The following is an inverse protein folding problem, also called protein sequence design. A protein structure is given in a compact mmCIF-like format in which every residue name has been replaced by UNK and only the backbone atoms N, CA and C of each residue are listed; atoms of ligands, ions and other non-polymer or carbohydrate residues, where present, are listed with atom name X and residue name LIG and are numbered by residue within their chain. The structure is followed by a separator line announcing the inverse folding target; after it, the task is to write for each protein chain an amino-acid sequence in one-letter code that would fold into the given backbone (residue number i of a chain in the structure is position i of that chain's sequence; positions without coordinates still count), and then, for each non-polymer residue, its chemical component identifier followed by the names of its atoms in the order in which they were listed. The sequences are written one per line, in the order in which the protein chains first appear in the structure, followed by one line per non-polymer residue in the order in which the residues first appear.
data_IF_661261947341
#
_entry.id   IF_661261947341
#
_cell.length_a   1.000
_cell.length_b   1.000
_cell.length_c   1.000
_cell.angle_alpha   90.00
_cell.angle_beta   90.00
_cell.angle_gamma   90.00
#
_symmetry.space_group_name_H-M   'P 1'
#
loop_
_entity.id
_entity.type
_entity.pdbx_description
1 polymer ?
#
# COMPACT_ATOMS: atom_id res chain seq x y z
N UNK A 1 3.02 6.37 13.06
CA UNK A 1 3.90 7.38 12.39
C UNK A 1 3.82 8.67 12.14
N UNK A 2 2.54 8.99 11.96
CA UNK A 2 2.00 10.22 11.77
C UNK A 2 1.56 11.32 13.09
N UNK A 3 1.03 10.88 13.88
CA UNK A 3 1.04 11.22 15.12
C UNK A 3 2.24 11.88 15.79
N UNK A 4 3.51 11.14 15.51
CA UNK A 4 4.84 11.53 15.98
C UNK A 4 5.25 12.71 15.02
N UNK A 5 4.85 12.66 13.75
CA UNK A 5 5.66 13.42 13.02
C UNK A 5 4.71 14.56 13.05
N UNK A 6 3.11 14.74 13.25
CA UNK A 6 2.82 16.12 13.63
C UNK A 6 3.28 16.38 15.16
N UNK A 7 3.81 15.86 15.47
CA UNK A 7 3.89 16.64 17.15
C UNK A 7 5.35 17.17 16.92
N UNK A 8 6.29 16.47 16.09
CA UNK A 8 7.90 16.65 15.67
C UNK A 8 7.42 18.07 15.26
N UNK A 9 6.54 18.27 14.47
CA UNK A 9 6.44 19.60 13.60
C UNK A 9 5.65 20.51 14.64
N UNK A 10 4.86 20.65 15.52
CA UNK A 10 4.60 21.28 16.15
C UNK A 10 5.37 21.66 16.96
N UNK A 11 6.58 21.06 17.92
CA UNK A 11 7.30 21.53 18.64
C UNK A 11 8.92 22.41 18.07
N UNK A 12 8.87 21.95 16.44
CA UNK A 12 9.79 22.88 16.06
C UNK A 12 9.13 23.76 15.73
N UNK A 13 7.93 24.11 15.36
CA UNK A 13 7.26 25.62 15.21
C UNK A 13 7.24 26.34 16.14
N UNK A 14 7.15 26.00 17.57
CA UNK A 14 7.70 26.78 18.86
C UNK A 14 8.95 27.48 19.24
N UNK A 15 10.13 25.86 19.07
CA UNK A 15 11.74 26.33 18.98
C UNK A 15 12.11 27.29 17.89
N UNK A 16 11.21 27.39 16.40
CA UNK A 16 11.53 28.73 15.50
C UNK A 16 10.70 29.78 15.90
N UNK A 17 10.34 30.19 16.85
CA UNK A 17 9.63 31.02 17.62
C UNK A 17 8.36 31.45 16.74
N UNK A 18 7.97 30.47 15.40
CA UNK A 18 7.04 30.73 14.47
C UNK A 18 5.60 30.85 15.40
N UNK A 19 5.18 29.87 16.30
CA UNK A 19 4.22 29.91 17.23
C UNK A 19 4.90 30.45 18.71
N UNK A 20 3.95 30.98 19.41
CA UNK A 20 3.84 32.08 20.94
C UNK A 20 3.51 30.85 21.35
N UNK A 21 4.03 30.50 22.97
CA UNK A 21 3.48 29.90 23.69
C UNK A 21 1.77 30.94 24.40
N UNK A 22 1.95 31.77 24.14
CA UNK A 22 0.59 32.72 24.35
C UNK A 22 -0.35 32.44 23.81
N UNK A 23 -0.52 31.60 22.64
CA UNK A 23 -1.03 31.61 21.60
C UNK A 23 -2.35 30.46 22.02
N UNK A 24 -1.89 29.66 23.26
CA UNK A 24 -2.25 28.51 23.78
C UNK A 24 -2.89 28.64 25.25
N UNK A 25 -4.37 28.95 25.13
CA UNK A 25 -4.94 29.10 26.61
C UNK A 25 -4.91 27.76 27.06
N UNK A 26 -4.56 27.67 28.00
CA UNK A 26 -3.80 26.38 29.39
C UNK A 26 -2.46 25.59 28.81
N UNK A 27 -1.49 25.94 28.46
CA UNK A 27 -0.32 25.23 28.13
C UNK A 27 0.47 25.33 29.38
N UNK A 28 -0.21 23.80 29.71
CA UNK A 28 0.78 23.52 31.25
C UNK A 28 2.42 23.57 30.42
N UNK A 29 3.21 24.08 31.05
CA UNK A 29 4.66 24.31 31.12
C UNK A 29 5.42 22.78 30.82
N UNK A 30 4.57 22.11 30.27
CA UNK A 30 5.76 20.66 29.90
C UNK A 30 6.45 20.60 29.10
N UNK A 31 6.67 21.73 28.49
CA UNK A 31 7.93 22.11 27.31
C UNK A 31 8.96 22.72 28.16
N UNK A 32 9.56 22.16 29.14
CA UNK A 32 10.67 22.10 30.01
C UNK A 32 11.30 20.85 30.17
N UNK A 33 10.57 19.62 30.58
CA UNK A 33 10.79 18.49 30.23
C UNK A 33 10.99 17.99 28.84
N UNK A 34 9.84 18.08 27.79
CA UNK A 34 10.01 18.07 26.11
C UNK A 34 10.90 18.68 25.59
N UNK A 35 11.73 19.95 26.14
CA UNK A 35 12.91 21.08 25.67
C UNK A 35 14.07 20.00 26.25
N UNK A 36 14.23 19.86 27.51
CA UNK A 36 15.09 18.82 28.04
C UNK A 36 15.27 17.46 27.66
N UNK A 37 14.51 16.90 26.96
CA UNK A 37 14.41 15.30 26.03
C UNK A 37 14.81 15.88 25.14
N UNK A 38 14.28 16.97 24.38
CA UNK A 38 14.97 17.60 22.99
C UNK A 38 16.16 17.40 22.74
N UNK A 39 16.72 18.35 23.85
CA UNK A 39 18.42 18.47 23.87
C UNK A 39 19.51 17.56 24.68
N UNK A 40 18.78 17.00 25.50
CA UNK A 40 19.71 15.68 25.39
C UNK A 40 19.69 14.72 23.97
N UNK A 41 20.80 14.36 24.07
CA UNK A 41 22.10 13.55 22.91
C UNK A 41 21.24 12.68 23.01
N UNK A 42 20.15 12.28 23.27
CA UNK A 42 19.12 10.76 22.28
C UNK A 42 19.23 11.05 21.23
N UNK A 43 19.38 10.20 20.10
CA UNK A 43 19.61 10.14 19.04
C UNK A 43 18.17 10.20 18.30
N UNK A 44 17.19 10.76 18.80
CA UNK A 44 15.84 10.74 18.13
C UNK A 44 16.32 10.68 16.67
N UNK A 45 15.90 9.52 16.16
CA UNK A 45 16.11 8.71 14.80
C UNK A 45 14.81 9.92 14.04
N UNK A 46 15.58 10.44 13.04
CA UNK A 46 14.65 11.75 12.13
C UNK A 46 14.85 13.27 12.64
N UNK A 47 15.68 13.56 14.01
CA UNK A 47 15.68 15.06 13.97
C UNK A 47 16.56 16.01 13.97
N UNK A 48 17.72 14.97 13.37
CA UNK A 48 18.76 16.09 12.47
C UNK A 48 18.25 16.58 11.16
N UNK A 49 18.61 17.43 11.14
CA UNK A 49 18.01 17.96 9.65
C UNK A 49 19.04 17.92 8.67
N UNK A 50 18.68 16.16 8.31
CA UNK A 50 19.30 15.93 7.22
C UNK A 50 18.76 16.25 6.07
N UNK A 51 19.55 17.31 5.21
CA UNK A 51 19.41 17.89 3.69
C UNK A 51 19.38 16.81 3.26
N UNK A 52 18.10 15.74 2.94
CA UNK A 52 17.46 14.90 1.79
C UNK A 52 18.76 14.90 0.69
N UNK A 53 18.27 16.25 -0.11
CA UNK A 53 19.13 16.36 -1.29
C UNK A 53 21.08 15.97 -0.90
N UNK A 54 21.45 16.77 0.17
CA UNK A 54 22.75 16.10 0.13
C UNK A 54 23.22 14.85 0.67
N UNK A 55 22.88 14.62 1.10
CA UNK A 55 22.19 13.06 1.55
C UNK A 55 21.90 11.89 0.97
N UNK A 56 21.19 12.15 -0.35
CA UNK A 56 20.42 11.42 -1.52
C UNK A 56 22.18 11.58 -2.61
N UNK A 57 22.93 12.86 -2.16
CA UNK A 57 23.84 12.63 -3.15
C UNK A 57 25.24 12.10 -2.81
N UNK A 58 25.35 11.65 -1.21
CA UNK A 58 26.14 10.70 -0.65
C UNK A 58 25.88 9.77 -0.66
N UNK A 59 24.68 8.86 -0.73
CA UNK A 59 24.10 7.58 -1.01
C UNK A 59 24.47 7.53 -2.52
N UNK A 60 24.12 8.20 -3.42
CA UNK A 60 24.42 7.80 -4.68
C UNK A 60 26.29 7.69 -5.05
N UNK A 61 27.12 8.47 -4.07
CA UNK A 61 28.28 8.31 -4.18
C UNK A 61 29.06 7.20 -3.47
N UNK A 62 28.09 6.84 -2.59
CA UNK A 62 28.53 5.00 -1.82
C UNK A 62 27.98 3.68 -2.57
N UNK A 63 26.81 4.21 -3.26
CA UNK A 63 26.23 3.40 -3.98
C UNK A 63 26.58 3.65 -5.81
N UNK A 64 27.91 3.91 -6.01
CA UNK A 64 28.18 3.23 -7.31
C UNK A 64 28.73 1.80 -6.47
N UNK A 65 28.17 -0.07 -6.90
CA UNK A 65 29.00 -0.89 -7.00
C UNK A 65 29.79 -0.66 -7.88
N UNK A 66 31.13 -0.93 -7.68
CA UNK A 66 31.69 -2.10 -8.64
C UNK A 66 31.11 -2.86 -8.76
N UNK A 67 29.67 -2.84 -10.31
CA UNK A 67 29.03 -4.07 -10.86
C UNK A 67 29.79 -5.25 -11.02
N UNK A 68 30.26 -5.92 -9.73
CA UNK A 68 30.53 -7.57 -9.80
C UNK A 68 29.68 -8.38 -10.63
N UNK A 69 30.68 -8.90 -11.51
CA UNK A 69 29.74 -9.57 -12.85
C UNK A 69 28.86 -10.38 -12.73
N UNK A 70 28.62 -10.66 -10.99
CA UNK A 70 27.47 -11.82 -10.49
C UNK A 70 26.12 -11.29 -10.37
N UNK A 71 25.80 -9.78 -10.62
CA UNK A 71 24.41 -9.19 -10.55
C UNK A 71 23.75 -9.01 -11.65
N UNK A 72 24.61 -9.78 -12.89
CA UNK A 72 24.26 -10.11 -14.48
C UNK A 72 23.01 -11.22 -14.26
N UNK A 73 23.83 -12.20 -13.52
CA UNK A 73 23.33 -13.88 -13.12
C UNK A 73 21.82 -13.27 -12.53
N UNK A 74 21.69 -12.38 -11.64
CA UNK A 74 20.36 -12.06 -10.48
C UNK A 74 19.18 -11.76 -11.69
N UNK A 75 19.47 -10.83 -12.62
CA UNK A 75 18.94 -10.12 -13.38
C UNK A 75 18.38 -11.13 -14.87
N UNK A 76 19.16 -11.90 -14.87
CA UNK A 76 18.96 -13.41 -16.16
C UNK A 76 18.13 -14.20 -15.23
N UNK A 77 18.29 -14.45 -13.92
CA UNK A 77 17.42 -15.53 -13.49
C UNK A 77 16.21 -15.61 -13.23
N UNK A 78 16.20 -13.97 -12.65
CA UNK A 78 14.76 -13.01 -12.46
C UNK A 78 14.01 -13.16 -13.66
N UNK A 79 14.86 -12.88 -14.91
CA UNK A 79 13.94 -13.00 -16.65
C UNK A 79 13.48 -14.11 -16.67
N UNK A 80 14.53 -15.43 -16.28
CA UNK A 80 14.06 -16.69 -16.67
C UNK A 80 13.13 -17.21 -15.85
N UNK A 81 12.84 -17.15 -14.91
CA UNK A 81 11.65 -17.16 -13.61
C UNK A 81 10.34 -16.25 -14.16
N UNK A 82 9.11 -17.14 -14.86
CA UNK A 82 7.80 -16.55 -14.71
C UNK A 82 7.27 -15.83 -13.68
N UNK A 83 7.89 -15.16 -12.89
CA UNK A 83 7.70 -14.14 -11.72
C UNK A 83 6.31 -13.13 -11.94
N UNK A 84 5.58 -13.13 -11.13
CA UNK A 84 4.11 -12.68 -11.10
C UNK A 84 3.80 -11.90 -10.10
N UNK A 85 3.34 -10.85 -9.62
CA UNK A 85 3.50 -10.22 -8.54
C UNK A 85 1.96 -10.42 -8.36
N UNK A 86 1.31 -11.17 -7.74
CA UNK A 86 -0.48 -11.23 -7.63
C UNK A 86 -1.03 -10.40 -6.21
N UNK A 87 -0.49 -9.96 -5.68
CA UNK A 87 -0.59 -9.12 -4.80
C UNK A 87 -0.56 -7.71 -4.94
N UNK A 88 -1.00 -6.28 -5.30
CA UNK A 88 -0.52 -5.64 -5.16
C UNK A 88 -1.87 -4.25 -5.11
N UNK A 89 -1.44 -2.92 -3.76
CA UNK A 89 -2.35 -1.77 -3.91
C UNK A 89 -1.63 -1.02 -4.68
N UNK A 90 -3.06 -0.43 -5.28
CA UNK A 90 -2.97 1.02 -6.27
C UNK A 90 -3.77 2.41 -5.19
N UNK A 91 -3.30 3.42 -5.90
CA UNK A 91 -3.36 5.06 -5.63
C UNK A 91 -4.79 4.43 -4.89
N UNK A 92 -6.05 3.56 -5.44
CA UNK A 92 -7.06 3.36 -4.96
C UNK A 92 -7.47 2.72 -3.58
N UNK A 93 -6.02 2.08 -3.16
CA UNK A 93 -5.94 2.10 -1.57
C UNK A 93 -5.62 3.13 -1.08
N UNK A 94 -6.39 4.06 -0.64
CA UNK A 94 -6.84 5.39 0.03
C UNK A 94 -5.51 5.12 1.51
N UNK A 95 -4.56 5.97 1.58
CA UNK A 95 -3.88 6.27 2.67
C UNK A 95 -3.08 4.65 2.98
N UNK A 96 -2.79 3.83 1.79
CA UNK A 96 -1.74 2.58 2.10
C UNK A 96 -1.10 2.59 0.67
N UNK A 97 -1.61 3.14 0.02
CA UNK A 97 -0.76 3.19 -0.93
C UNK A 97 -0.43 4.55 -1.90
N UNK A 98 0.60 4.44 -2.44
CA UNK A 98 1.14 5.53 -3.58
C UNK A 98 1.28 5.04 -4.82
N UNK A 99 0.75 3.99 -5.67
CA UNK A 99 1.47 3.33 -6.68
C UNK A 99 0.18 3.82 -8.19
N UNK A 100 0.48 4.14 -8.47
CA UNK A 100 -0.37 4.18 -10.17
C UNK A 100 -0.40 3.53 -10.65
N UNK A 101 -1.55 3.41 -10.73
CA UNK A 101 -1.90 1.74 -11.82
C UNK A 101 -1.23 1.84 -13.32
N UNK A 102 -0.83 3.15 -14.03
CA UNK A 102 -0.22 3.20 -14.68
C UNK A 102 1.47 2.59 -14.71
N UNK A 103 2.11 3.03 -13.40
CA UNK A 103 3.19 3.27 -13.03
C UNK A 103 3.78 1.56 -12.42
N UNK A 104 2.26 1.03 -12.35
CA UNK A 104 2.17 -1.25 -11.74
C UNK A 104 2.27 -1.33 -13.24
N UNK A 105 1.99 -1.03 -14.02
CA UNK A 105 1.98 -1.64 -15.35
C UNK A 105 3.00 -1.24 -16.54
N UNK A 106 3.34 -0.35 -16.08
CA UNK A 106 4.83 0.16 -16.90
C UNK A 106 6.05 -0.57 -15.71
N UNK A 107 5.86 -0.94 -14.66
CA UNK A 107 6.89 -1.83 -14.09
C UNK A 107 6.98 -3.22 -14.16
N UNK A 108 5.82 -4.02 -14.40
CA UNK A 108 5.45 -5.01 -14.63
C UNK A 108 6.03 -5.45 -16.20
N UNK A 109 5.92 -4.15 -17.19
CA UNK A 109 6.64 -4.48 -18.32
C UNK A 109 8.01 -4.71 -18.35
N UNK A 110 8.89 -3.29 -17.66
CA UNK A 110 10.17 -3.43 -17.84
C UNK A 110 10.77 -4.09 -17.26
N UNK A 111 10.36 -5.58 -16.19
CA UNK A 111 10.57 -6.33 -15.56
C UNK A 111 9.79 -8.27 -16.35
N UNK A 112 9.92 -7.63 -17.42
CA UNK A 112 9.31 -8.93 -18.32
C UNK A 112 8.19 -9.97 -17.74
N UNK A 113 7.36 -8.74 -16.99
CA UNK A 113 6.39 -10.05 -16.39
C UNK A 113 5.18 -10.17 -17.43
N UNK A 114 4.93 -11.57 -17.37
CA UNK A 114 3.94 -12.26 -18.21
C UNK A 114 2.46 -11.75 -17.58
N UNK A 115 2.18 -11.52 -16.43
CA UNK A 115 0.94 -10.74 -15.63
C UNK A 115 1.04 -9.76 -14.98
N UNK A 116 0.41 -9.27 -14.23
CA UNK A 116 0.09 -8.68 -12.81
C UNK A 116 -0.98 -8.60 -12.39
N UNK A 117 -0.97 -8.76 -11.22
CA UNK A 117 -2.41 -8.29 -10.51
C UNK A 117 -2.66 -6.91 -9.60
N UNK A 118 -3.73 -6.73 -9.61
CA UNK A 118 -4.37 -5.10 -9.13
C UNK A 118 -5.39 -6.06 -7.93
N UNK A 119 -4.85 -5.92 -6.57
CA UNK A 119 -5.35 -5.85 -5.57
C UNK A 119 -6.05 -5.06 -4.23
N UNK A 120 -6.89 -4.24 -4.63
CA UNK A 120 -6.98 -3.17 -3.86
C UNK A 120 -7.83 -3.37 -2.75
N UNK A 121 -7.29 -2.45 -1.43
CA UNK A 121 -8.24 -2.74 -0.15
C UNK A 121 -9.67 -2.80 0.02
N UNK A 122 -10.14 -3.69 0.09
CA UNK A 122 -11.59 -3.62 -0.23
C UNK A 122 -12.76 -2.41 -1.04
N UNK A 123 -11.86 -3.02 -2.03
CA UNK A 123 -12.67 -2.05 -3.31
C UNK A 123 -11.85 -2.21 -4.69
N UNK A 124 -12.86 -2.52 -5.76
CA UNK A 124 -12.45 -2.47 -7.10
C UNK A 124 -12.55 -1.27 -7.98
N UNK A 125 -12.32 -0.09 -7.49
CA UNK A 125 -12.28 1.35 -8.09
C UNK A 125 -11.20 1.05 -9.10
N UNK A 126 -10.07 0.27 -9.20
CA UNK A 126 -8.83 0.33 -9.77
C UNK A 126 -9.18 -0.20 -10.84
N UNK A 127 -9.82 -1.39 -10.81
CA UNK A 127 -10.10 -2.00 -11.69
C UNK A 127 -10.49 -2.31 -13.35
N UNK A 128 -11.26 -1.33 -13.76
CA UNK A 128 -11.03 -0.50 -15.11
C UNK A 128 -10.22 0.33 -15.39
N UNK A 129 -9.46 1.18 -14.46
CA UNK A 129 -8.29 1.82 -15.24
C UNK A 129 -7.31 0.81 -14.96
N UNK A 130 -6.73 -0.28 -14.67
CA UNK A 130 -5.68 -1.64 -14.83
C UNK A 130 -5.76 -2.27 -15.88
N UNK A 131 -7.50 -2.45 -16.14
CA UNK A 131 -7.74 -3.16 -17.11
C UNK A 131 -7.13 -2.68 -18.34
N UNK A 132 -7.57 -1.27 -18.81
CA UNK A 132 -7.80 -0.44 -19.71
C UNK A 132 -6.32 0.04 -20.25
N UNK A 133 -5.17 0.59 -19.02
CA UNK A 133 -3.96 0.71 -18.91
C UNK A 133 -3.35 -0.41 -19.74
N UNK A 134 -3.41 -1.65 -18.69
CA UNK A 134 -2.78 -2.95 -19.91
C UNK A 134 -3.65 -3.55 -20.99
N UNK A 135 -4.80 -3.10 -21.86
CA UNK A 135 -5.34 -3.25 -22.85
C UNK A 135 -4.32 -2.07 -23.54
N UNK A 136 -4.09 -1.09 -23.43
CA UNK A 136 -2.89 -0.18 -24.69
C UNK A 136 -2.09 0.09 -24.34
N UNK A 137 -1.05 -0.86 -23.07
CA UNK A 137 -0.26 -1.37 -23.80
C UNK A 137 0.23 -2.35 -24.42
N UNK A 138 -0.70 -3.96 -24.17
CA UNK A 138 -0.85 -4.60 -24.85
C UNK A 138 -1.25 -4.37 -26.82
N UNK A 139 -1.84 -3.49 -26.94
CA UNK A 139 -1.85 -3.20 -28.04
C UNK A 139 -1.04 -2.67 -29.13
N UNK A 140 -0.23 -1.94 -28.37
CA UNK A 140 1.21 -1.09 -28.55
C UNK A 140 2.47 -2.10 -28.51
N UNK A 141 2.18 -3.40 -27.91
CA UNK A 141 3.33 -3.97 -27.74
C UNK A 141 2.86 -5.76 -28.05
N UNK A 142 2.35 -5.91 -29.41
CA UNK A 142 2.19 -7.10 -29.39
C UNK A 142 3.14 -8.80 -28.99
N UNK A 143 4.09 -8.30 -29.02
CA UNK A 143 5.76 -9.75 -28.88
C UNK A 143 5.62 -9.84 -26.82
N UNK A 144 4.82 -8.64 -26.28
CA UNK A 144 4.82 -8.79 -24.56
C UNK A 144 3.66 -8.53 -24.42
N UNK A 145 2.85 -9.11 -24.44
CA UNK A 145 1.20 -9.14 -23.42
C UNK A 145 2.18 -9.38 -22.60
N UNK A 146 0.99 -8.70 -21.54
CA UNK A 146 1.03 -8.86 -19.93
C UNK A 146 -0.57 -8.97 -19.59
N UNK A 147 -0.90 -10.22 -19.11
CA UNK A 147 -2.09 -10.80 -18.31
C UNK A 147 -2.70 -9.68 -17.46
N UNK A 148 -3.60 -9.06 -17.38
CA UNK A 148 -4.62 -8.48 -16.22
C UNK A 148 -4.98 -9.89 -15.37
N UNK A 149 -4.88 -9.70 -14.04
CA UNK A 149 -5.66 -10.29 -13.14
C UNK A 149 -6.00 -9.31 -11.94
N UNK A 150 -7.51 -9.19 -12.43
CA UNK A 150 -8.71 -8.98 -10.88
C UNK A 150 -8.64 -9.74 -9.91
N UNK A 151 -8.00 -8.81 -8.83
CA UNK A 151 -8.40 -9.66 -7.27
C UNK A 151 -8.89 -7.66 -6.21
N UNK A 152 -8.99 -8.28 -4.99
CA UNK A 152 -9.36 -7.47 -3.86
C UNK A 152 -9.10 -8.08 -2.42
N UNK A 153 -8.08 -7.21 -1.64
CA UNK A 153 -8.36 -7.64 -0.61
C UNK A 153 -9.30 -7.56 -0.04
N UNK A 154 -9.71 -8.15 0.89
CA UNK A 154 -11.00 -7.93 1.98
C UNK A 154 -10.46 -8.47 3.51
N UNK A 155 -10.81 -8.13 4.76
CA UNK A 155 -10.93 -8.41 5.58
C UNK A 155 -12.13 -9.31 5.77
N UNK A 156 -11.41 -10.38 6.70
CA UNK A 156 -12.66 -11.51 6.38
C UNK A 156 -12.64 -11.71 8.28
N UNK A 157 -13.41 -11.57 8.93
CA UNK A 157 -14.18 -11.54 10.30
C UNK A 157 -14.72 -12.84 11.08
N UNK A 158 -15.42 -13.06 11.78
CA UNK A 158 -15.96 -14.16 12.29
C UNK A 158 -17.62 -14.00 12.11
N UNK A 159 -18.03 -12.84 12.34
CA UNK A 159 -19.47 -12.40 11.98
C UNK A 159 -19.54 -10.57 11.27
N UNK A 160 -19.46 -10.62 10.40
CA UNK A 160 -19.84 -9.15 9.94
C UNK A 160 -21.04 -8.50 10.31
N UNK A 161 -22.11 -9.21 10.41
CA UNK A 161 -23.01 -8.43 11.35
C UNK A 161 -22.66 -7.88 12.62
N UNK A 162 -21.90 -8.91 13.18
CA UNK A 162 -21.68 -8.88 14.74
C UNK A 162 -20.77 -6.74 14.88
N UNK A 163 -21.62 -5.91 15.72
CA UNK A 163 -21.40 -4.30 16.24
C UNK A 163 -20.69 -4.55 17.24
N UNK A 164 -20.88 -5.11 18.34
CA UNK A 164 -21.02 -5.14 19.46
C UNK A 164 -18.76 -4.97 19.97
N UNK A 165 -18.67 -5.55 19.27
CA UNK A 165 -17.12 -5.56 19.72
C UNK A 165 -16.49 -5.38 18.35
N UNK A 166 -15.20 -4.82 18.41
CA UNK A 166 -14.17 -4.61 17.25
C UNK A 166 -13.25 -5.89 16.54
N UNK A 167 -13.75 -6.22 15.30
CA UNK A 167 -13.22 -7.32 14.77
C UNK A 167 -12.75 -6.66 13.34
N UNK A 168 -11.41 -6.18 13.14
CA UNK A 168 -11.33 -5.83 12.00
C UNK A 168 -11.01 -7.02 11.25
N UNK A 169 -11.19 -8.38 11.69
CA UNK A 169 -10.62 -9.58 10.37
C UNK A 169 -9.47 -9.80 10.18
N UNK A 170 -9.05 -10.77 8.82
CA UNK A 170 -7.68 -11.04 8.87
C UNK A 170 -7.85 -10.37 7.43
N UNK A 171 -7.06 -9.85 7.14
CA UNK A 171 -6.37 -9.62 5.44
C UNK A 171 -6.79 -10.62 4.61
N UNK A 172 -7.38 -10.91 3.66
CA UNK A 172 -7.03 -12.13 2.98
C UNK A 172 -7.29 -11.45 1.39
N UNK A 173 -6.59 -11.88 0.17
CA UNK A 173 -6.41 -11.77 -1.09
C UNK A 173 -7.66 -12.58 -1.90
N UNK A 174 -8.32 -12.46 -2.84
CA UNK A 174 -9.11 -12.53 -3.73
C UNK A 174 -9.13 -12.36 -5.12
N UNK A 175 -8.70 -13.22 -5.92
CA UNK A 175 -8.32 -13.25 -7.38
C UNK A 175 -9.50 -13.74 -8.36
N UNK A 176 -9.96 -12.67 -8.67
CA UNK A 176 -10.87 -13.39 -9.89
C UNK A 176 -10.32 -14.59 -11.13
N UNK A 177 -10.87 -15.68 -11.08
CA UNK A 177 -10.52 -16.69 -11.81
C UNK A 177 -11.25 -16.25 -13.51
N UNK A 178 -12.53 -15.98 -12.97
CA UNK A 178 -13.52 -15.77 -14.68
C UNK A 178 -14.19 -14.72 -14.04
N UNK A 179 -15.58 -14.28 -15.12
CA UNK A 179 -16.53 -13.34 -15.27
C UNK A 179 -17.40 -13.64 -14.14
N UNK A 180 -17.34 -14.55 -13.31
CA UNK A 180 -18.07 -15.11 -12.73
C UNK A 180 -17.32 -14.71 -11.39
N UNK A 181 -16.27 -15.08 -11.04
CA UNK A 181 -15.64 -14.72 -10.08
C UNK A 181 -15.42 -13.24 -9.90
N UNK A 182 -15.07 -12.61 -10.88
CA UNK A 182 -15.79 -10.72 -11.00
C UNK A 182 -16.27 -10.35 -10.30
N UNK A 183 -17.79 -10.97 -10.89
CA UNK A 183 -18.80 -10.35 -10.33
C UNK A 183 -18.81 -10.42 -9.00
N UNK A 184 -18.68 -11.85 -8.25
CA UNK A 184 -18.75 -12.27 -6.70
C UNK A 184 -17.85 -11.04 -6.26
N UNK A 185 -16.61 -11.05 -6.33
CA UNK A 185 -15.55 -9.73 -6.10
C UNK A 185 -16.48 -8.35 -5.64
N UNK A 186 -17.14 -8.25 -6.94
CA UNK A 186 -18.33 -6.62 -6.73
C UNK A 186 -19.10 -6.76 -5.76
N UNK A 187 -19.77 -8.13 -5.37
CA UNK A 187 -20.48 -8.34 -4.69
C UNK A 187 -20.23 -8.48 -3.28
N UNK A 188 -19.01 -9.19 -2.72
CA UNK A 188 -18.23 -9.28 -1.59
C UNK A 188 -18.08 -8.06 -1.23
N UNK A 189 -17.28 -7.27 -2.15
CA UNK A 189 -17.29 -6.09 -1.57
C UNK A 189 -18.01 -4.85 -1.21
N UNK A 190 -19.13 -5.00 -2.09
CA UNK A 190 -20.72 -4.52 -1.67
C UNK A 190 -20.87 -4.59 -0.28
N UNK A 191 -21.19 -5.68 0.03
CA UNK A 191 -21.39 -6.04 1.12
C UNK A 191 -21.07 -6.00 2.19
N UNK A 192 -19.49 -5.93 1.92
CA UNK A 192 -18.28 -5.32 3.27
C UNK A 192 -18.49 -4.21 3.54
N UNK A 193 -18.74 -2.96 2.79
CA UNK A 193 -19.46 -1.56 2.69
C UNK A 193 -21.10 -1.43 3.66
N UNK A 194 -21.68 -2.21 2.55
CA UNK A 194 -23.31 -1.87 3.89
C UNK A 194 -24.03 -2.89 4.66
N UNK A 195 -22.79 -3.88 4.68
CA UNK A 195 -23.64 -4.75 5.78
C UNK A 195 -22.31 -5.19 6.65
N UNK A 196 -21.33 -5.09 6.32
CA UNK A 196 -20.39 -5.47 7.36
C UNK A 196 -19.63 -4.04 7.89
N UNK A 197 -19.80 -3.19 7.35
CA UNK A 197 -18.72 -2.21 7.61
C UNK A 197 -19.10 -1.74 9.42
N UNK A 198 -17.85 -1.85 9.78
CA UNK A 198 -17.66 -1.34 11.55
C UNK A 198 -16.01 -1.06 11.45
N UNK A 199 -15.95 -0.10 11.72
CA UNK A 199 -14.71 0.82 11.45
C UNK A 199 -13.87 0.71 10.33
N UNK A 200 -14.05 -0.50 9.45
CA UNK A 200 -13.59 -1.17 8.35
C UNK A 200 -14.05 -1.89 7.49
N UNK A 201 -14.70 -1.61 6.40
CA UNK A 201 -15.56 -2.94 5.85
C UNK A 201 -15.08 -4.76 5.58
N UNK A 202 -15.92 -5.19 6.39
CA UNK A 202 -15.60 -6.51 6.82
C UNK A 202 -16.67 -7.42 5.62
N UNK A 203 -16.43 -8.99 5.33
CA UNK A 203 -16.82 -10.05 5.19
C UNK A 203 -16.57 -11.23 6.11
N UNK A 204 -17.39 -12.30 6.25
CA UNK A 204 -17.25 -13.04 7.13
C UNK A 204 -17.43 -14.68 6.16
N UNK A 205 -17.08 -15.84 6.75
CA UNK A 205 -17.08 -16.74 5.86
C UNK A 205 -17.99 -17.33 5.67
N UNK A 206 -19.19 -17.20 5.92
CA UNK A 206 -20.41 -17.53 5.05
C UNK A 206 -20.60 -16.71 3.34
N UNK A 207 -20.43 -15.48 3.89
CA UNK A 207 -20.41 -14.60 2.45
C UNK A 207 -19.28 -15.16 1.51
N UNK A 208 -18.36 -15.29 1.81
CA UNK A 208 -16.92 -16.10 1.13
C UNK A 208 -17.48 -17.22 0.93
N UNK A 209 -18.01 -17.84 1.42
CA UNK A 209 -18.36 -19.34 1.25
C UNK A 209 -19.66 -19.53 -0.06
N UNK A 210 -20.70 -18.04 -0.10
CA UNK A 210 -21.41 -18.38 -0.63
C UNK A 210 -20.84 -17.87 -1.80
N UNK A 211 -20.04 -16.78 -2.49
CA UNK A 211 -19.47 -16.50 -3.04
C UNK A 211 -18.32 -16.75 -4.02
N UNK A 212 -17.56 -18.23 -3.20
CA UNK A 212 -16.53 -18.53 -3.83
C UNK A 212 -16.31 -19.03 -5.19
N UNK A 213 -17.21 -19.39 -6.36
CA UNK A 213 -17.76 -19.56 -7.11
C UNK A 213 -16.54 -18.94 -8.00
N UNK A 214 -15.25 -18.95 -8.90
CA UNK A 214 -14.48 -18.44 -9.71
C UNK A 214 -13.41 -17.46 -9.32
N UNK A 215 -13.19 -17.85 -7.47
CA UNK A 215 -12.01 -17.47 -6.90
C UNK A 215 -11.36 -17.91 -6.54
N UNK A 216 -9.42 -17.44 -6.93
CA UNK A 216 -8.41 -18.16 -5.76
C UNK A 216 -8.20 -16.88 -4.73
N UNK A 217 -7.98 -17.61 -3.82
CA UNK A 217 -7.98 -17.17 -1.68
C UNK A 217 -6.66 -17.96 -2.35
N UNK A 218 -5.66 -16.87 -1.45
CA UNK A 218 -4.59 -16.43 -0.81
C UNK A 218 -4.45 -16.08 0.17
N UNK A 219 -3.62 -16.69 1.57
CA UNK A 219 -3.75 -16.31 3.10
C UNK A 219 -2.74 -15.13 2.83
N UNK A 220 -3.32 -13.89 3.47
CA UNK A 220 -2.46 -12.98 3.70
C UNK A 220 -1.31 -13.62 5.16
#
# INVERSE_FOLDING_TARGET
ADVEATSRSFFELIRSDVLSKNDFENFEDTSKELKLNYDSKIPLYGLTHINLKVESKKLKEVNTPTVDESSSNIEETFSKNNFVHLHNNSQFSVLQSTSRVADLVKKAAEFGMSAVAITDKANMMGAFHFYRAIKNYNDQNEDKIIKPIIGCELNVCENHLDKSHRDDGFQTVFLAKNKTGYQNLIKMCSLGYTDGFYYVPRVDKNIVSHYREGLIVLSG
#
